data_IF_750097550812
#
_entry.id   IF_750097550812
#
_cell.length_a   1.000
_cell.length_b   1.000
_cell.length_c   1.000
_cell.angle_alpha   90.00
_cell.angle_beta   90.00
_cell.angle_gamma   90.00
#
_symmetry.space_group_name_H-M   'P 1'
#
loop_
_entity.id
_entity.type
_entity.pdbx_description
1 polymer ?
#
# COMPACT_ATOMS: atom_id res chain seq x y z
N UNK A 1 -20.15 17.66 -7.46
CA UNK A 1 -19.31 16.34 -7.08
C UNK A 1 -19.00 16.81 -5.39
N UNK A 2 -19.33 15.93 -4.46
CA UNK A 2 -19.86 16.32 -3.06
C UNK A 2 -18.24 15.70 -2.88
N UNK A 3 -17.69 16.37 -1.54
CA UNK A 3 -16.13 16.06 -1.20
C UNK A 3 -16.29 15.67 0.72
N UNK A 4 -15.46 14.49 0.94
CA UNK A 4 -15.67 14.26 2.53
C UNK A 4 -14.67 14.84 2.70
N UNK A 5 -14.18 15.19 4.51
CA UNK A 5 -13.08 15.96 5.34
C UNK A 5 -13.35 14.20 5.84
N UNK A 6 -11.34 13.98 5.69
CA UNK A 6 -10.92 13.05 6.30
C UNK A 6 -9.81 13.44 7.41
N UNK A 7 -9.27 12.57 8.02
CA UNK A 7 -8.29 12.76 8.75
C UNK A 7 -6.87 13.59 8.43
N UNK A 8 -6.73 13.01 7.05
CA UNK A 8 -5.79 13.82 6.24
C UNK A 8 -6.72 14.48 4.60
N UNK A 9 -7.39 15.17 5.41
CA UNK A 9 -8.50 16.50 4.87
C UNK A 9 -9.21 16.64 3.74
N UNK A 10 -9.58 17.04 2.65
CA UNK A 10 -10.64 16.78 1.98
C UNK A 10 -10.34 16.11 0.79
N UNK A 11 -11.55 15.10 0.41
CA UNK A 11 -11.23 14.06 -1.16
C UNK A 11 -12.95 14.02 -1.73
N UNK A 12 -12.54 13.80 -2.99
CA UNK A 12 -14.05 13.44 -3.56
C UNK A 12 -14.89 12.52 -3.06
N UNK A 13 -15.83 12.32 -3.03
CA UNK A 13 -17.14 11.83 -2.00
C UNK A 13 -16.69 10.29 -3.43
N UNK A 14 -16.73 10.55 -4.62
CA UNK A 14 -16.76 9.33 -5.59
C UNK A 14 -15.45 8.59 -5.07
N UNK A 15 -14.26 9.05 -4.70
CA UNK A 15 -13.27 8.26 -4.33
C UNK A 15 -13.03 7.67 -2.81
N UNK A 16 -14.10 8.39 -2.22
CA UNK A 16 -14.25 7.80 -1.27
C UNK A 16 -15.54 6.52 -0.92
N UNK A 17 -15.75 6.86 -2.01
CA UNK A 17 -17.24 5.28 -2.31
C UNK A 17 -16.38 4.40 -2.68
N UNK A 18 -15.14 4.41 -3.66
CA UNK A 18 -14.11 3.53 -4.20
C UNK A 18 -13.82 2.78 -3.24
N UNK A 19 -13.34 3.33 -1.98
CA UNK A 19 -12.28 3.15 -0.65
C UNK A 19 -13.06 2.10 -0.45
N UNK A 20 -14.39 2.41 0.11
CA UNK A 20 -15.55 1.26 0.96
C UNK A 20 -15.42 0.15 0.19
N UNK A 21 -15.57 -0.18 -0.94
CA UNK A 21 -15.28 -1.59 -1.87
C UNK A 21 -13.97 -2.07 -1.80
N UNK A 22 -12.97 -1.85 -1.03
CA UNK A 22 -11.74 -2.19 -1.75
C UNK A 22 -11.28 -3.96 -0.31
N UNK A 23 -11.30 -4.75 -1.09
CA UNK A 23 -10.77 -5.74 -0.34
C UNK A 23 -9.23 -6.34 -0.56
N UNK A 24 -8.74 -5.62 -1.40
CA UNK A 24 -6.92 -5.91 -1.80
C UNK A 24 -6.54 -4.76 -1.58
N UNK A 25 -5.40 -4.79 -0.58
CA UNK A 25 -4.10 -3.09 -1.00
C UNK A 25 -2.92 -4.15 -1.22
N UNK A 26 -2.55 -3.65 -3.02
CA UNK A 26 -1.30 -3.96 -3.34
C UNK A 26 -0.33 -3.08 -3.03
N UNK A 27 0.83 -3.18 -2.89
CA UNK A 27 1.71 -2.07 -2.32
C UNK A 27 3.22 -2.77 -2.92
N UNK A 28 3.96 -1.76 -3.61
CA UNK A 28 5.43 -1.48 -3.34
C UNK A 28 6.06 -1.73 -2.02
N UNK A 29 7.30 -1.80 -2.12
CA UNK A 29 7.46 -1.87 -0.44
C UNK A 29 8.78 -0.82 -0.72
N UNK A 30 9.80 -0.36 -1.39
CA UNK A 30 10.49 0.36 -1.47
C UNK A 30 11.03 1.79 -2.22
N UNK A 31 10.37 2.94 -1.17
CA UNK A 31 9.55 4.24 -1.55
C UNK A 31 8.43 4.06 -0.80
N UNK A 32 7.93 2.97 -0.57
CA UNK A 32 6.03 3.19 -0.39
C UNK A 32 6.20 2.63 1.38
N UNK A 33 6.72 1.58 1.61
CA UNK A 33 6.78 1.44 3.44
C UNK A 33 8.45 1.35 4.01
N UNK A 34 9.36 2.40 2.68
CA UNK A 34 11.08 2.59 3.27
C UNK A 34 10.50 3.80 2.87
N UNK A 35 11.55 4.34 2.76
CA UNK A 35 12.16 5.91 2.60
C UNK A 35 12.69 5.68 1.00
N UNK A 36 12.82 4.68 0.65
CA UNK A 36 13.42 4.47 -0.67
C UNK A 36 14.96 3.99 -1.17
N UNK A 37 15.47 4.25 0.26
CA UNK A 37 16.99 4.09 0.54
C UNK A 37 17.54 2.82 0.92
N UNK A 38 18.49 2.18 -0.22
CA UNK A 38 18.71 1.30 -0.43
C UNK A 38 20.38 1.41 0.99
N UNK A 39 20.36 0.71 1.81
CA UNK A 39 21.29 0.98 2.57
C UNK A 39 22.49 -0.37 2.85
N UNK A 40 23.54 -0.24 2.18
CA UNK A 40 25.06 -1.07 1.91
C UNK A 40 25.94 -1.27 2.65
N UNK A 41 26.18 -2.30 3.33
CA UNK A 41 27.82 -2.58 4.05
C UNK A 41 28.51 -3.45 3.08
N UNK A 42 29.73 -3.00 3.57
CA UNK A 42 31.19 -3.25 3.35
C UNK A 42 31.36 -4.77 2.87
N UNK A 43 30.34 -5.49 4.12
CA UNK A 43 30.70 -7.30 4.14
C UNK A 43 29.49 -7.60 3.48
N UNK A 44 28.42 -6.92 2.74
CA UNK A 44 27.42 -7.39 1.74
C UNK A 44 25.94 -7.49 2.83
N UNK A 45 26.00 -6.66 4.04
CA UNK A 45 24.80 -6.40 4.72
C UNK A 45 24.09 -5.35 3.68
N UNK A 46 22.49 -5.94 3.47
CA UNK A 46 21.76 -4.97 3.91
C UNK A 46 20.59 -4.56 4.26
N UNK A 47 20.24 -2.93 4.53
CA UNK A 47 19.20 -2.70 5.35
C UNK A 47 18.48 -2.47 5.10
N UNK A 48 17.28 -2.01 5.60
CA UNK A 48 15.85 -1.40 5.28
C UNK A 48 15.21 -0.95 6.48
N UNK A 49 14.62 0.39 6.44
CA UNK A 49 14.00 0.97 7.62
C UNK A 49 11.92 0.68 7.60
N UNK A 50 11.34 0.72 8.56
CA UNK A 50 10.25 0.54 8.28
C UNK A 50 9.12 1.11 9.65
N UNK A 51 8.51 1.76 9.00
CA UNK A 51 7.45 2.40 9.99
C UNK A 51 6.38 1.68 10.73
N UNK A 52 6.80 1.69 12.35
CA UNK A 52 5.68 1.47 13.13
C UNK A 52 3.83 1.92 12.38
N UNK A 53 3.85 3.38 12.69
CA UNK A 53 2.57 3.68 12.21
C UNK A 53 2.09 2.39 11.24
N UNK A 54 3.17 2.56 9.96
CA UNK A 54 2.61 1.08 8.77
C UNK A 54 1.92 0.37 9.43
N UNK A 55 2.95 -0.77 10.33
CA UNK A 55 2.49 -2.03 10.67
C UNK A 55 1.53 -1.69 11.36
N UNK A 56 1.07 -0.93 12.35
CA UNK A 56 -0.55 -0.94 12.69
C UNK A 56 -1.88 -0.75 11.62
N UNK A 57 -1.46 0.14 10.90
CA UNK A 57 -2.55 0.10 9.51
C UNK A 57 -2.52 -1.02 8.88
N UNK A 58 -1.79 -2.03 8.75
CA UNK A 58 -1.99 -3.14 8.37
C UNK A 58 -2.73 -4.15 8.68
N UNK A 59 -1.92 -4.18 9.61
CA UNK A 59 -3.01 -5.29 11.10
C UNK A 59 -4.45 -5.00 11.11
N UNK A 60 -4.82 -3.64 11.09
CA UNK A 60 -5.99 -3.13 11.34
C UNK A 60 -7.43 -3.39 9.99
N UNK A 61 -6.36 -2.66 8.51
CA UNK A 61 -7.50 -3.23 7.69
C UNK A 61 -7.83 -4.93 7.76
N UNK A 62 -6.28 -5.67 7.97
CA UNK A 62 -6.96 -6.98 7.93
C UNK A 62 -7.65 -7.39 8.84
N UNK A 63 -7.99 -6.56 9.87
CA UNK A 63 -9.20 -7.42 10.38
C UNK A 63 -10.81 -7.20 10.45
N UNK A 64 -10.86 -6.16 9.09
CA UNK A 64 -11.61 -6.27 8.61
C UNK A 64 -11.99 -6.49 7.32
N UNK A 65 -10.65 -7.76 7.32
CA UNK A 65 -11.28 -8.75 5.92
C UNK A 65 -10.39 -7.67 4.65
N UNK A 66 -9.74 -6.48 4.17
CA UNK A 66 -8.71 -6.00 3.60
C UNK A 66 -7.96 -7.38 3.56
N UNK A 67 -7.39 -7.88 2.15
CA UNK A 67 -5.79 -8.89 2.13
C UNK A 67 -5.18 -7.55 1.62
N UNK A 68 -3.93 -7.60 2.09
CA UNK A 68 -2.72 -7.10 1.94
C UNK A 68 -1.72 -8.33 0.98
N UNK A 69 -1.05 -7.26 0.00
CA UNK A 69 0.18 -7.87 -0.89
C UNK A 69 1.23 -6.99 -1.11
N UNK A 70 2.36 -7.59 -1.17
CA UNK A 70 3.20 -6.37 -1.59
C UNK A 70 3.94 -7.24 -2.70
N UNK A 71 4.64 -6.15 -3.48
CA UNK A 71 4.83 -6.46 -5.41
C UNK A 71 6.06 -5.63 -5.18
N UNK A 72 7.18 -6.64 -5.19
CA UNK A 72 8.42 -5.71 -5.29
C UNK A 72 9.27 -6.29 -6.27
N UNK A 73 10.10 -5.57 -6.77
CA UNK A 73 11.63 -6.21 -8.07
C UNK A 73 12.70 -6.69 -6.98
N UNK A 74 12.92 -6.14 -5.69
CA UNK A 74 13.61 -6.56 -4.92
C UNK A 74 13.17 -8.06 -4.30
N UNK A 75 14.35 -8.59 -3.75
CA UNK A 75 14.41 -10.13 -2.78
C UNK A 75 15.28 -9.76 -2.15
N UNK A 76 14.79 -9.90 -0.71
CA UNK A 76 15.36 -9.67 0.54
C UNK A 76 14.59 -10.48 1.31
N UNK A 77 15.50 -11.41 2.53
CA UNK A 77 15.15 -11.75 3.74
C UNK A 77 14.47 -11.01 4.41
N UNK A 78 14.54 -9.59 4.66
CA UNK A 78 14.60 -8.35 5.34
C UNK A 78 12.79 -8.23 5.44
N UNK A 79 12.38 -7.91 3.99
CA UNK A 79 11.58 -8.18 3.03
C UNK A 79 10.48 -9.05 4.06
N UNK A 80 10.53 -10.12 3.61
CA UNK A 80 10.31 -11.54 3.67
C UNK A 80 9.69 -11.45 5.26
N UNK A 81 10.45 -11.58 5.99
CA UNK A 81 10.41 -10.95 7.61
C UNK A 81 9.32 -10.32 8.06
N UNK A 82 9.78 -8.71 7.81
CA UNK A 82 8.40 -7.98 7.92
C UNK A 82 7.46 -8.36 7.76
N UNK A 83 7.11 -8.56 6.60
CA UNK A 83 5.43 -8.42 6.08
C UNK A 83 5.49 -9.65 6.77
N UNK A 84 5.94 -10.87 6.43
CA UNK A 84 5.43 -12.41 7.35
C UNK A 84 5.12 -11.75 8.91
N UNK A 85 5.89 -10.69 10.13
CA UNK A 85 5.42 -10.29 11.16
C UNK A 85 4.35 -9.30 10.96
N UNK A 86 3.88 -9.06 9.96
CA UNK A 86 3.07 -8.14 10.08
C UNK A 86 1.77 -9.20 9.52
N UNK A 87 1.51 -10.33 9.24
CA UNK A 87 0.48 -11.15 8.86
C UNK A 87 0.33 -10.98 7.47
N UNK A 88 1.06 -10.37 6.50
CA UNK A 88 0.54 -10.20 5.03
C UNK A 88 1.48 -11.52 4.40
N UNK A 89 -0.11 -12.04 3.47
CA UNK A 89 0.33 -13.76 3.70
C UNK A 89 0.67 -13.60 1.75
N UNK A 90 0.77 -12.50 0.63
CA UNK A 90 1.43 -12.42 -0.09
C UNK A 90 1.97 -11.46 -0.39
N UNK A 91 3.29 -12.31 -0.38
CA UNK A 91 4.58 -11.79 -0.49
C UNK A 91 5.12 -11.82 -2.43
N UNK A 92 4.92 -11.32 -2.98
CA UNK A 92 6.17 -11.22 -4.30
C UNK A 92 7.09 -10.90 -4.59
N UNK A 93 8.08 -11.39 -4.61
CA UNK A 93 9.49 -10.53 -4.60
C UNK A 93 10.06 -11.04 -5.99
N UNK A 94 11.18 -10.33 -6.06
CA UNK A 94 11.79 -10.40 -7.49
C UNK A 94 11.16 -10.47 -8.94
N UNK A 95 9.47 -9.53 -9.01
CA UNK A 95 9.24 -9.26 -9.45
C UNK A 95 9.05 -8.07 -10.51
N UNK A 96 8.97 -7.76 -11.93
CA UNK A 96 9.70 -7.12 -12.58
C UNK A 96 8.06 -6.44 -12.91
N UNK A 97 7.77 -7.15 -13.60
CA UNK A 97 6.18 -7.06 -14.29
C UNK A 97 5.32 -7.48 -13.12
N UNK A 98 5.05 -6.15 -12.74
CA UNK A 98 3.61 -6.18 -11.54
C UNK A 98 2.52 -6.10 -11.88
N UNK A 99 2.00 -5.83 -13.28
CA UNK A 99 0.80 -6.02 -13.75
C UNK A 99 0.07 -7.44 -14.05
N UNK A 100 1.28 -8.24 -14.35
CA UNK A 100 1.01 -9.57 -14.46
C UNK A 100 0.72 -10.18 -13.23
N UNK A 101 2.09 -9.84 -12.21
CA UNK A 101 1.70 -10.19 -11.13
C UNK A 101 0.57 -10.11 -10.11
N UNK A 102 0.05 -8.78 -10.00
CA UNK A 102 -1.67 -8.38 -9.74
C UNK A 102 -2.51 -8.90 -9.74
N UNK A 103 -2.63 -9.20 -11.45
CA UNK A 103 -3.32 -9.61 -12.00
C UNK A 103 -3.68 -10.86 -11.69
N UNK A 104 -2.98 -11.99 -11.70
CA UNK A 104 -2.95 -13.52 -11.53
C UNK A 104 -3.27 -13.42 -9.91
N UNK A 105 -3.02 -12.67 -9.07
CA UNK A 105 -3.32 -12.86 -7.89
C UNK A 105 -4.47 -12.41 -7.32
N UNK A 106 -5.03 -11.56 -7.97
CA UNK A 106 -6.38 -11.01 -7.95
C UNK A 106 -7.39 -12.11 -8.63
N UNK A 107 -7.19 -12.75 -9.67
CA UNK A 107 -7.52 -14.50 -9.97
C UNK A 107 -7.80 -15.21 -9.42
N UNK A 108 -6.59 -15.35 -8.54
CA UNK A 108 -6.71 -16.62 -7.61
C UNK A 108 -7.54 -15.95 -6.42
N UNK A 109 -7.31 -14.79 -6.20
CA UNK A 109 -8.43 -14.31 -4.64
C UNK A 109 -10.01 -14.33 -4.87
N UNK A 110 -10.18 -14.64 -6.60
CA UNK A 110 -11.58 -13.97 -7.01
C UNK A 110 -12.07 -12.61 -6.86
N UNK A 111 -10.79 -11.74 -6.78
CA UNK A 111 -11.18 -10.24 -6.78
C UNK A 111 -11.69 -9.24 -8.01
N UNK A 112 -12.27 -8.65 -8.18
CA UNK A 112 -12.61 -7.73 -9.36
C UNK A 112 -11.18 -6.70 -8.93
N UNK A 113 -11.06 -5.99 -10.19
CA UNK A 113 -10.56 -4.32 -10.07
C UNK A 113 -11.06 -3.73 -9.01
N UNK A 114 -12.46 -3.84 -9.29
CA UNK A 114 -13.13 -3.02 -8.44
C UNK A 114 -13.00 -2.73 -7.07
N UNK A 115 -12.57 -4.12 -6.78
CA UNK A 115 -12.37 -4.52 -5.03
C UNK A 115 -10.74 -4.20 -5.15
N UNK A 116 -9.88 -3.95 -5.78
CA UNK A 116 -7.94 -3.72 -5.60
C UNK A 116 -7.88 -2.08 -5.41
N UNK A 117 -7.07 -2.12 -4.61
CA UNK A 117 -6.02 -1.02 -4.71
C UNK A 117 -4.99 -1.12 -4.63
N UNK A 118 -3.95 -0.45 -5.18
CA UNK A 118 -2.42 -0.26 -5.31
C UNK A 118 -1.76 0.97 -5.02
N UNK A 119 -0.51 1.03 -4.50
CA UNK A 119 0.11 1.89 -3.94
C UNK A 119 1.50 1.62 -4.37
N UNK A 120 1.92 2.87 -5.09
CA UNK A 120 3.08 3.19 -5.63
C UNK A 120 4.48 4.49 -5.55
N UNK A 121 5.31 4.09 -6.02
CA UNK A 121 6.24 5.49 -5.92
C UNK A 121 7.20 5.71 -7.44
N UNK A 122 6.90 4.48 -7.66
CA UNK A 122 7.86 5.15 -9.59
C UNK A 122 7.06 3.69 -10.71
N UNK A 123 8.25 4.22 -11.63
CA UNK A 123 7.32 4.34 -13.00
C UNK A 123 7.04 2.21 -12.90
N UNK A 124 7.68 1.71 -12.57
CA UNK A 124 7.19 0.26 -12.72
C UNK A 124 5.71 -0.34 -11.75
N UNK A 125 5.40 1.09 -10.65
CA UNK A 125 4.14 0.59 -10.20
C UNK A 125 2.50 0.90 -11.10
N UNK A 126 3.21 1.94 -12.30
CA UNK A 126 2.01 2.21 -13.29
C UNK A 126 1.57 0.55 -13.62
N UNK A 127 2.37 -0.38 -13.60
CA UNK A 127 1.31 -1.61 -14.45
C UNK A 127 0.88 -1.96 -13.25
N UNK A 128 0.36 -1.99 -11.74
CA UNK A 128 -0.41 -1.85 -10.34
C UNK A 128 -1.67 -1.63 -10.71
N UNK A 129 -1.37 0.07 -10.97
CA UNK A 129 -2.08 1.11 -11.29
C UNK A 129 -3.73 0.74 -12.16
N UNK A 130 -3.14 0.17 -13.50
CA UNK A 130 -3.87 -0.42 -14.59
C UNK A 130 -5.08 -1.39 -13.84
N UNK A 131 -4.12 -2.62 -13.26
CA UNK A 131 -5.05 -3.54 -12.73
C UNK A 131 -6.18 -3.26 -11.54
N UNK A 132 -6.03 -1.45 -10.56
CA UNK A 132 -7.01 -1.47 -9.60
C UNK A 132 -7.67 -0.22 -9.87
N UNK A 133 -8.69 -0.21 -9.17
CA UNK A 133 -9.83 0.80 -9.12
C UNK A 133 -9.59 2.01 -8.46
N UNK A 134 -8.66 1.95 -7.42
CA UNK A 134 -8.08 2.85 -6.70
C UNK A 134 -6.65 2.94 -6.87
N UNK A 135 -5.62 4.06 -7.60
CA UNK A 135 -4.22 4.23 -7.24
C UNK A 135 -3.81 5.13 -6.18
N UNK A 136 -2.78 4.46 -5.80
CA UNK A 136 -2.57 5.11 -4.51
C UNK A 136 -0.74 5.79 -5.07
N UNK A 137 -0.13 7.19 -4.84
CA UNK A 137 1.03 7.26 -4.62
C UNK A 137 1.42 7.89 -3.79
N UNK A 138 2.77 8.03 -2.96
CA UNK A 138 3.31 8.56 -1.90
C UNK A 138 3.42 9.97 -2.34
N UNK A 139 3.38 10.49 -1.12
CA UNK A 139 4.40 12.26 -1.44
C UNK A 139 5.41 12.43 -2.44
N UNK A 140 6.67 11.62 -1.68
CA UNK A 140 8.22 11.80 -2.59
C UNK A 140 8.05 10.84 -3.49
N UNK A 141 6.62 10.29 -4.11
CA UNK A 141 6.74 9.29 -5.26
C UNK A 141 7.14 10.38 -6.60
N UNK A 142 7.61 9.67 -7.51
CA UNK A 142 8.12 10.18 -8.88
C UNK A 142 7.05 11.05 -9.16
N UNK A 143 7.23 12.30 -10.04
CA UNK A 143 6.79 12.90 -9.92
C UNK A 143 5.08 12.96 -11.06
N UNK A 144 5.66 11.65 -12.18
CA UNK A 144 5.12 11.49 -12.82
C UNK A 144 3.55 10.05 -12.89
N UNK A 145 4.68 9.88 -11.52
CA UNK A 145 3.48 8.59 -11.12
C UNK A 145 2.33 9.22 -10.61
N UNK A 146 2.69 10.59 -8.91
CA UNK A 146 2.21 10.82 -8.51
C UNK A 146 0.65 11.24 -9.74
N UNK A 147 1.32 11.88 -10.80
CA UNK A 147 -0.23 12.05 -11.92
C UNK A 147 -1.18 11.03 -12.05
N UNK A 148 -0.67 10.19 -12.14
CA UNK A 148 -1.45 9.18 -12.32
C UNK A 148 -2.42 8.21 -11.51
N UNK A 149 -2.12 9.20 -9.81
CA UNK A 149 -2.40 8.08 -9.32
C UNK A 149 -4.19 8.90 -8.79
N UNK A 150 -4.90 7.97 -8.03
CA UNK A 150 -6.52 8.68 -7.98
C UNK A 150 -6.07 9.58 -6.64
N UNK A 151 -5.42 9.16 -5.73
CA UNK A 151 -4.91 10.00 -4.27
C UNK A 151 -3.25 9.65 -4.67
N UNK A 152 -2.59 11.33 -3.97
CA UNK A 152 -1.49 11.14 -3.44
C UNK A 152 -1.67 11.59 -2.25
N UNK A 153 -1.19 10.56 -0.92
CA UNK A 153 -0.82 10.82 0.54
C UNK A 153 -0.05 12.29 0.65
N UNK A 154 -0.15 12.03 1.68
CA UNK A 154 0.17 13.32 2.35
C UNK A 154 1.54 13.38 3.37
N UNK A 155 1.64 12.25 3.96
CA UNK A 155 2.60 11.57 4.32
C UNK A 155 3.40 10.98 3.51
N UNK A 156 5.07 11.05 3.39
CA UNK A 156 6.01 10.31 2.51
C UNK A 156 5.90 8.55 2.84
N UNK A 157 6.38 8.54 1.99
CA UNK A 157 6.99 6.76 1.90
C UNK A 157 8.06 6.58 2.87
N UNK A 158 7.84 5.78 3.64
CA UNK A 158 8.85 5.40 4.88
C UNK A 158 8.16 5.95 6.16
N UNK A 159 7.18 6.84 6.04
CA UNK A 159 7.40 8.12 7.33
C UNK A 159 5.64 7.99 7.31
N UNK A 160 4.73 6.92 7.23
CA UNK A 160 3.75 6.90 7.86
C UNK A 160 2.54 6.40 6.42
N UNK A 161 3.05 6.97 4.94
CA UNK A 161 2.14 6.85 4.26
C UNK A 161 1.03 5.84 4.24
N UNK A 162 1.68 4.22 4.46
CA UNK A 162 0.48 3.40 4.31
C UNK A 162 -0.54 3.39 5.24
N UNK A 163 -0.08 3.64 6.91
CA UNK A 163 -1.04 4.15 7.59
C UNK A 163 -2.07 5.24 7.09
N UNK A 164 -1.65 6.08 6.67
CA UNK A 164 -2.58 7.11 5.81
C UNK A 164 -3.65 6.65 5.02
N UNK A 165 -3.32 5.35 4.31
CA UNK A 165 -3.71 4.92 3.51
C UNK A 165 -4.88 3.85 4.11
N UNK A 166 -4.35 3.34 5.15
CA UNK A 166 -5.19 1.95 5.71
C UNK A 166 -6.36 3.44 6.52
N UNK A 167 -5.94 4.22 7.34
CA UNK A 167 -6.96 5.31 8.18
C UNK A 167 -7.70 5.73 6.99
N UNK A 168 -8.04 6.17 5.75
CA UNK A 168 -8.82 6.18 4.45
C UNK A 168 -9.75 4.66 4.41
N UNK A 169 -9.03 3.65 4.49
CA UNK A 169 -9.84 2.47 4.05
C UNK A 169 -10.93 2.29 5.32
N UNK A 170 -10.20 2.30 6.24
CA UNK A 170 -11.12 2.41 7.52
C UNK A 170 -11.83 3.51 7.83
N UNK A 171 -11.90 4.81 7.46
CA UNK A 171 -12.78 5.36 7.86
C UNK A 171 -14.07 5.50 6.54
N UNK A 172 -13.52 5.23 5.27
CA UNK A 172 -14.91 4.68 4.43
C UNK A 172 -15.67 3.58 4.36
N UNK A 173 -15.19 2.65 5.95
CA UNK A 173 -15.88 1.64 6.15
C UNK A 173 -16.72 2.24 7.61
N UNK A 174 -16.31 3.18 8.26
CA UNK A 174 -17.05 3.73 9.45
C UNK A 174 -15.85 2.78 10.95
N UNK A 175 -14.83 2.25 10.62
CA UNK A 175 -14.29 1.22 11.34
C UNK A 175 -12.76 1.97 12.03
N UNK A 176 -13.28 3.07 11.55
CA UNK A 176 -11.54 3.91 12.07
C UNK A 176 -11.29 4.01 13.49
N UNK A 177 -12.00 3.56 14.66
CA UNK A 177 -11.97 3.74 15.94
C UNK A 177 -12.29 2.65 16.69
N UNK A 178 -12.80 1.41 15.98
CA UNK A 178 -13.27 -0.27 16.48
C UNK A 178 -11.75 -0.99 16.47
N UNK A 179 -10.71 -0.39 16.38
CA UNK A 179 -9.89 -1.83 15.86
C UNK A 179 -8.48 -0.97 17.07
N UNK A 180 -8.41 -1.66 17.64
CA UNK A 180 -7.42 -1.63 18.97
C UNK A 180 -6.20 -2.79 18.70
N UNK A 181 -5.24 -2.60 18.69
CA UNK A 181 -3.95 -3.44 18.20
C UNK A 181 -2.37 -2.69 18.46
N UNK A 182 -1.18 -3.49 18.41
CA UNK A 182 0.19 -2.56 18.64
C UNK A 182 0.43 -2.55 17.19
N UNK A 183 1.34 -1.30 17.69
CA UNK A 183 2.18 -0.44 16.89
C UNK A 183 3.83 -1.04 17.07
N UNK A 184 3.84 -1.92 15.74
CA UNK A 184 4.62 -2.41 15.51
C UNK A 184 5.77 -2.50 14.17
#
# INVERSE_FOLDING_TARGET
>A
MGHIETLYGTIPEELFNKLSKIRLLACDVDGVFSDGQIIMGNQGEELKAFHALDGYGIKAIQQIGIQVAVITGRSSQIVEQRMSSLGVKHIIQGCEDKQTALTTLCESLSLEKSETASVGDDMPDLGMFECSEVAFSVDNGHPFVKQQADYVTRRLGGAGAVREICDLLLQSRSELNVIHGSSV
#
